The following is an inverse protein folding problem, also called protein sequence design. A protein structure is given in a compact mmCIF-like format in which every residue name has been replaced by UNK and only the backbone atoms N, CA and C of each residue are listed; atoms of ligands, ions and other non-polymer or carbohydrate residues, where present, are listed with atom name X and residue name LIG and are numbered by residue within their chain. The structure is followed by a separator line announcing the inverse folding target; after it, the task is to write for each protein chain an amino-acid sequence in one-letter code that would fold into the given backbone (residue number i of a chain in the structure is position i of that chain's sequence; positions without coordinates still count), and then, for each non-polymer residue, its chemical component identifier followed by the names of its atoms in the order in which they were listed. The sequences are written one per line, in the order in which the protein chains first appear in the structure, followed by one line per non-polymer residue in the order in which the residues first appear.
data_IF_996478616510
#
_entry.id   IF_996478616510
#
_cell.length_a   1.000
_cell.length_b   1.000
_cell.length_c   1.000
_cell.angle_alpha   90.00
_cell.angle_beta   90.00
_cell.angle_gamma   90.00
#
_symmetry.space_group_name_H-M   'P 1'
#
loop_
_entity.id
_entity.type
_entity.pdbx_description
1 polymer ?
#
# COMPACT_ATOMS: atom_id res chain seq x y z
N UNK A 1 -3.17 3.22 -12.21
CA UNK A 1 -2.00 3.69 -11.01
C UNK A 1 -2.68 3.90 -9.52
N UNK A 2 -2.11 3.26 -8.94
CA UNK A 2 -2.92 3.33 -7.54
C UNK A 2 -1.52 3.87 -6.37
N UNK A 3 -2.48 4.37 -5.70
CA UNK A 3 -1.37 5.28 -4.21
C UNK A 3 -2.44 4.49 -3.19
N UNK A 4 -1.01 4.23 -2.27
CA UNK A 4 -1.58 3.42 -0.83
C UNK A 4 -1.03 4.49 0.03
N UNK A 5 -1.78 5.14 1.06
CA UNK A 5 -1.51 5.79 2.33
C UNK A 5 -2.10 4.95 3.47
N UNK A 6 -1.24 5.36 4.37
CA UNK A 6 -1.89 5.16 5.62
C UNK A 6 -2.18 6.29 6.58
N UNK A 7 -3.46 6.30 7.18
CA UNK A 7 -4.40 7.29 7.79
C UNK A 7 -3.99 6.39 9.23
N UNK A 8 -3.14 7.25 10.21
CA UNK A 8 -3.33 7.30 11.57
C UNK A 8 -4.89 7.46 12.09
N UNK A 9 -5.34 8.25 11.79
CA UNK A 9 -7.08 8.32 12.00
C UNK A 9 -7.55 8.97 10.66
N UNK A 10 -9.39 8.81 10.97
CA UNK A 10 -9.85 8.96 9.72
C UNK A 10 -9.72 10.43 10.33
N UNK A 11 -9.53 11.62 9.09
CA UNK A 11 -10.60 12.85 9.51
C UNK A 11 -11.37 12.75 9.17
N UNK A 12 -12.70 13.63 9.74
CA UNK A 12 -14.05 13.75 9.52
C UNK A 12 -14.52 14.47 8.32
N UNK A 13 -13.51 15.41 7.96
CA UNK A 13 -13.46 16.11 6.05
C UNK A 13 -12.19 15.52 5.49
N UNK A 14 -12.26 13.66 5.43
CA UNK A 14 -10.99 13.38 4.37
C UNK A 14 -11.69 14.74 2.72
N UNK A 15 -12.48 14.62 2.09
CA UNK A 15 -12.85 15.36 0.99
C UNK A 15 -12.25 16.48 1.29
N UNK A 16 -12.32 17.63 2.17
CA UNK A 16 -11.78 19.28 2.53
C UNK A 16 -10.17 19.09 2.62
N UNK A 17 -9.54 17.96 2.98
CA UNK A 17 -7.98 17.79 3.32
C UNK A 17 -7.52 17.75 1.81
N UNK A 18 -8.54 16.50 0.97
CA UNK A 18 -7.98 16.14 -0.04
C UNK A 18 -8.05 17.63 -1.04
N UNK A 19 -9.06 18.42 -1.51
CA UNK A 19 -9.56 19.45 -2.25
C UNK A 19 -8.41 20.57 -1.66
N UNK A 20 -7.96 20.52 -0.24
CA UNK A 20 -7.26 21.82 0.18
C UNK A 20 -5.57 21.50 -0.32
N UNK A 21 -5.25 20.07 -0.19
CA UNK A 21 -3.96 19.74 -1.12
C UNK A 21 -4.18 19.87 -2.41
N UNK A 22 -4.83 19.09 -3.49
CA UNK A 22 -4.75 19.57 -4.94
C UNK A 22 -5.01 21.04 -4.69
N UNK A 23 -5.10 21.86 -4.43
CA UNK A 23 -5.57 23.59 -4.16
C UNK A 23 -4.65 24.01 -4.54
N UNK A 24 -3.15 23.25 -3.74
CA UNK A 24 -1.98 23.77 -3.24
C UNK A 24 -1.29 24.08 -4.47
N UNK A 25 -0.41 25.71 -4.57
CA UNK A 25 0.22 26.24 -5.59
C UNK A 25 1.41 25.54 -5.47
N UNK A 26 1.72 24.63 -6.86
CA UNK A 26 2.85 24.36 -7.02
C UNK A 26 3.99 24.96 -7.85
N UNK A 27 3.43 25.89 -8.65
CA UNK A 27 4.22 26.61 -9.62
C UNK A 27 4.07 26.05 -11.21
N UNK A 28 2.97 24.98 -11.61
CA UNK A 28 2.89 24.07 -12.14
C UNK A 28 1.49 24.10 -12.95
N UNK A 29 1.26 25.43 -13.63
CA UNK A 29 0.07 25.13 -13.90
C UNK A 29 -1.05 24.48 -15.20
N UNK A 30 0.04 23.66 -15.78
CA UNK A 30 -0.24 23.15 -16.52
C UNK A 30 -0.80 21.69 -16.37
N UNK A 31 -0.52 21.16 -14.69
CA UNK A 31 -1.49 20.09 -14.37
C UNK A 31 -2.82 20.64 -13.43
N UNK A 32 -3.27 19.96 -13.47
CA UNK A 32 -4.74 20.03 -12.72
C UNK A 32 -5.17 18.74 -11.91
N UNK A 33 -5.93 18.77 -11.36
CA UNK A 33 -6.61 17.55 -10.54
C UNK A 33 -7.94 18.15 -9.96
N UNK A 34 -8.59 16.95 -10.23
CA UNK A 34 -10.28 16.75 -10.00
C UNK A 34 -10.54 15.74 -9.17
N UNK A 35 -11.56 15.69 -7.82
CA UNK A 35 -11.84 14.57 -7.31
C UNK A 35 -13.17 14.00 -7.81
N UNK A 36 -13.17 13.00 -7.99
CA UNK A 36 -14.71 12.46 -8.92
C UNK A 36 -15.24 11.49 -7.69
N UNK A 37 -14.38 10.68 -6.89
CA UNK A 37 -15.02 10.40 -5.81
C UNK A 37 -14.47 10.35 -4.67
N UNK A 38 -15.35 9.60 -3.88
CA UNK A 38 -14.71 9.34 -2.59
C UNK A 38 -15.72 8.34 -1.74
N UNK A 39 -15.29 7.31 -1.54
CA UNK A 39 -16.08 6.10 -1.04
C UNK A 39 -15.37 5.11 0.28
N UNK A 40 -15.80 4.85 0.86
CA UNK A 40 -15.56 3.75 2.11
C UNK A 40 -14.94 2.17 1.04
N UNK A 41 -14.11 2.09 1.56
CA UNK A 41 -13.63 0.32 0.92
C UNK A 41 -14.35 -0.44 2.18
N UNK A 42 -15.12 -1.21 1.26
CA UNK A 42 -16.17 -2.58 1.91
C UNK A 42 -14.78 -3.37 2.04
N UNK A 43 -14.60 -3.40 3.64
CA UNK A 43 -13.41 -4.27 3.74
C UNK A 43 -14.13 -4.97 5.53
N UNK A 44 -13.88 -6.29 5.85
CA UNK A 44 -13.87 -7.06 6.61
C UNK A 44 -12.85 -6.58 8.15
N UNK A 45 -12.78 -5.54 8.12
CA UNK A 45 -11.77 -4.74 9.38
C UNK A 45 -12.43 -3.74 9.89
N UNK A 46 -12.77 -3.73 11.56
CA UNK A 46 -13.25 -3.04 11.95
C UNK A 46 -12.70 -1.43 12.10
N UNK A 47 -12.62 -0.75 10.70
CA UNK A 47 -12.04 0.68 10.23
C UNK A 47 -12.23 -0.05 9.12
N UNK A 48 -13.16 0.45 8.11
CA UNK A 48 -12.98 0.51 6.80
C UNK A 48 -12.18 1.63 5.98
N UNK A 49 -11.23 1.11 5.16
CA UNK A 49 -10.58 2.21 4.53
C UNK A 49 -11.23 3.03 3.56
N UNK A 50 -10.59 4.08 3.19
CA UNK A 50 -11.40 4.94 2.13
C UNK A 50 -10.41 4.96 0.86
N UNK A 51 -11.25 5.08 -0.15
CA UNK A 51 -10.73 5.28 -1.32
C UNK A 51 -11.24 6.42 -2.06
N UNK A 52 -10.48 7.38 -2.77
CA UNK A 52 -10.74 8.53 -3.34
C UNK A 52 -10.50 8.41 -5.07
N UNK A 53 -11.18 8.26 -5.81
CA UNK A 53 -10.63 8.58 -7.12
C UNK A 53 -10.66 9.98 -7.65
N UNK A 54 -9.74 10.78 -8.55
CA UNK A 54 -9.43 11.86 -9.10
C UNK A 54 -8.54 11.61 -10.45
N UNK A 55 -9.04 12.20 -11.14
CA UNK A 55 -8.65 12.76 -12.50
C UNK A 55 -7.29 14.19 -12.95
N UNK A 56 -6.44 13.35 -13.16
CA UNK A 56 -5.00 14.53 -13.25
C UNK A 56 -5.45 14.85 -14.81
N UNK A 57 -5.60 16.33 -15.05
CA UNK A 57 -5.45 16.85 -16.36
C UNK A 57 -4.08 17.63 -17.00
N UNK A 58 -4.00 16.81 -18.15
CA UNK A 58 -3.00 17.68 -18.61
C UNK A 58 -2.94 18.24 -20.29
N UNK A 59 -3.51 19.36 -20.48
CA UNK A 59 -4.11 20.28 -21.88
C UNK A 59 -5.15 19.31 -21.79
N UNK A 60 -5.61 18.63 -22.99
CA UNK A 60 -6.54 17.71 -23.15
C UNK A 60 -6.57 16.31 -22.28
N UNK A 61 -5.34 15.74 -21.83
CA UNK A 61 -5.46 14.65 -21.49
C UNK A 61 -5.95 14.39 -20.41
N UNK A 62 -6.50 12.92 -20.03
CA UNK A 62 -7.52 13.01 -18.51
C UNK A 62 -6.21 11.63 -18.32
N UNK A 63 -6.06 11.74 -16.79
CA UNK A 63 -5.36 10.54 -16.42
C UNK A 63 -6.04 10.21 -14.93
N UNK A 64 -6.76 9.43 -15.09
CA UNK A 64 -7.63 8.70 -13.85
C UNK A 64 -6.67 8.08 -12.88
N UNK A 65 -6.62 8.02 -11.55
CA UNK A 65 -5.83 7.54 -10.79
C UNK A 65 -6.77 7.68 -9.42
N UNK A 66 -6.47 6.58 -8.65
CA UNK A 66 -6.87 5.62 -7.42
C UNK A 66 -6.02 6.20 -5.95
N UNK A 67 -6.27 6.57 -5.33
CA UNK A 67 -5.55 6.96 -3.57
C UNK A 67 -6.41 6.01 -2.89
N UNK A 68 -6.21 4.84 -1.96
CA UNK A 68 -6.22 3.90 -1.17
C UNK A 68 -5.62 4.30 0.55
N UNK A 69 -6.79 4.47 0.90
CA UNK A 69 -5.75 4.92 2.60
C UNK A 69 -6.67 3.97 3.30
N UNK A 70 -5.43 3.38 3.99
CA UNK A 70 -5.85 2.28 5.07
C UNK A 70 -5.78 3.09 6.11
N UNK A 71 -6.59 2.47 7.38
CA UNK A 71 -6.48 3.12 9.03
C UNK A 71 -6.02 1.90 9.71
N UNK A 72 -5.12 2.73 10.63
CA UNK A 72 -4.80 1.79 11.82
C UNK A 72 -4.09 0.61 11.81
N UNK A 73 -3.48 0.28 10.49
CA UNK A 73 -2.11 -0.32 10.17
C UNK A 73 -1.09 -0.07 11.08
N UNK A 74 -0.26 -1.07 12.23
CA UNK A 74 1.15 -0.55 12.60
C UNK A 74 2.03 -0.84 11.64
N UNK A 75 2.82 0.54 11.53
CA UNK A 75 4.78 0.30 10.87
C UNK A 75 5.53 -0.27 12.15
N UNK A 76 6.11 -1.23 11.53
CA UNK A 76 7.21 -1.15 12.58
C UNK A 76 8.52 -1.61 11.32
N UNK A 77 9.86 -1.36 12.17
CA UNK A 77 10.24 -0.40 12.83
C UNK A 77 9.28 1.09 13.42
N UNK A 78 9.35 1.53 12.38
CA UNK A 78 9.20 3.05 11.96
C UNK A 78 9.25 3.67 10.76
N UNK A 79 8.25 3.92 10.39
CA UNK A 79 8.03 5.21 9.30
C UNK A 79 9.33 5.80 8.41
N UNK A 80 9.86 5.42 7.07
CA UNK A 80 10.95 5.83 6.80
C UNK A 80 10.70 7.07 5.75
N UNK A 81 11.49 8.15 5.86
CA UNK A 81 11.78 9.20 4.80
C UNK A 81 12.64 9.31 3.52
N UNK A 82 11.71 8.95 2.38
CA UNK A 82 12.43 9.06 1.54
C UNK A 82 12.42 10.00 0.50
N UNK A 83 13.02 10.71 -0.19
CA UNK A 83 13.25 11.33 -1.03
C UNK A 83 12.97 11.01 -2.79
N UNK A 84 11.68 11.35 -2.86
CA UNK A 84 11.28 10.98 -4.17
C UNK A 84 12.40 12.17 -5.42
N UNK A 85 13.02 11.33 -6.68
CA UNK A 85 13.54 11.54 -7.61
C UNK A 85 12.31 12.42 -8.66
N UNK A 86 12.63 13.97 -8.99
CA UNK A 86 11.92 14.07 -9.74
C UNK A 86 12.03 13.97 -11.08
N UNK A 87 10.93 14.28 -12.22
CA UNK A 87 10.83 13.57 -13.58
C UNK A 87 10.81 14.92 -14.40
N UNK A 88 11.26 15.73 -13.75
CA UNK A 88 11.24 17.37 -14.40
C UNK A 88 12.16 17.99 -14.15
N UNK A 89 13.18 18.60 -14.80
CA UNK A 89 14.36 19.91 -14.03
C UNK A 89 13.34 20.97 -13.22
N UNK A 90 13.93 22.04 -12.15
CA UNK A 90 13.43 22.48 -11.80
C UNK A 90 12.58 22.63 -10.69
N UNK A 91 12.17 21.15 -10.43
CA UNK A 91 11.29 20.69 -9.18
C UNK A 91 11.82 20.86 -8.06
N UNK A 92 11.43 20.77 -6.67
CA UNK A 92 12.79 20.37 -5.83
C UNK A 92 11.98 19.02 -5.48
N UNK A 93 12.68 17.75 -5.22
CA UNK A 93 12.21 16.36 -4.99
C UNK A 93 11.86 16.09 -3.64
N UNK A 94 10.39 15.60 -3.41
CA UNK A 94 9.54 15.91 -2.22
C UNK A 94 10.26 14.70 -1.32
N UNK A 95 9.99 14.99 -0.06
CA UNK A 95 10.32 14.19 1.11
C UNK A 95 8.90 13.17 1.77
N UNK A 96 9.13 12.08 1.40
CA UNK A 96 7.51 11.33 2.08
C UNK A 96 8.11 10.44 3.01
N UNK A 97 7.25 10.28 3.83
CA UNK A 97 6.98 9.21 4.69
C UNK A 97 6.51 7.77 3.84
N UNK A 98 7.31 7.00 4.16
CA UNK A 98 7.00 5.33 3.59
C UNK A 98 7.09 4.48 4.79
N UNK A 99 6.04 3.33 4.20
CA UNK A 99 6.37 2.14 5.27
C UNK A 99 8.33 1.73 5.60
N UNK A 100 8.24 1.08 6.61
CA UNK A 100 9.40 0.56 6.87
C UNK A 100 9.31 -0.64 5.23
N UNK A 101 10.31 -1.25 4.91
CA UNK A 101 10.37 -2.58 4.62
C UNK A 101 9.70 -3.87 5.28
N UNK A 102 10.35 -3.98 6.62
CA UNK A 102 9.38 -5.22 7.11
C UNK A 102 7.87 -4.91 7.57
N UNK A 103 7.77 -3.98 7.44
CA UNK A 103 6.21 -3.78 7.47
C UNK A 103 4.96 -4.30 5.83
N UNK A 104 5.81 -3.87 5.03
CA UNK A 104 5.56 -3.95 3.43
C UNK A 104 5.85 -5.13 3.14
N UNK A 105 6.71 -5.99 3.80
CA UNK A 105 7.12 -7.53 3.34
C UNK A 105 5.78 -8.36 4.62
N UNK A 106 5.59 -7.68 5.83
CA UNK A 106 4.65 -8.60 6.53
C UNK A 106 3.31 -8.06 6.03
N UNK A 107 2.59 -6.83 5.69
CA UNK A 107 1.13 -7.10 4.88
C UNK A 107 1.04 -7.57 3.80
N UNK A 108 2.38 -8.27 3.03
CA UNK A 108 1.93 -9.20 1.55
C UNK A 108 1.97 -10.54 2.47
N UNK A 109 2.43 -11.19 3.10
CA UNK A 109 2.37 -12.29 3.57
C UNK A 109 1.28 -12.42 4.35
N UNK A 110 0.56 -11.61 5.16
CA UNK A 110 -0.53 -11.56 5.80
C UNK A 110 -1.49 -11.82 4.57
N UNK A 111 -1.70 -10.98 3.77
CA UNK A 111 -2.23 -10.57 2.64
C UNK A 111 -2.68 -12.33 2.17
N UNK A 112 -1.34 -13.05 1.84
CA UNK A 112 -0.91 -14.35 0.89
C UNK A 112 -1.53 -15.26 1.81
N UNK A 113 -1.49 -15.70 2.93
CA UNK A 113 -1.77 -16.33 3.90
C UNK A 113 -3.46 -16.58 4.51
N UNK A 114 -3.79 -14.74 4.40
CA UNK A 114 -5.25 -14.99 4.51
C UNK A 114 -6.07 -15.65 3.32
N UNK A 115 -5.57 -15.30 2.25
CA UNK A 115 -6.77 -15.63 0.90
C UNK A 115 -5.85 -17.02 0.22
N UNK A 116 -4.69 -17.73 0.46
CA UNK A 116 -4.24 -19.12 0.17
C UNK A 116 -4.76 -18.72 -1.65
N UNK A 117 -5.02 -20.20 -1.77
CA UNK A 117 -5.45 -20.58 -3.21
C UNK A 117 -6.33 -19.63 -4.25
N UNK A 118 -7.06 -18.60 -3.03
CA UNK A 118 -7.70 -17.90 -3.37
C UNK A 118 -7.54 -16.39 -3.77
N UNK A 119 -5.88 -16.14 -3.75
CA UNK A 119 -5.06 -15.32 -3.86
C UNK A 119 -5.16 -15.17 -5.84
N UNK A 120 -5.52 -13.78 -5.98
CA UNK A 120 -5.28 -13.53 -7.47
C UNK A 120 -4.11 -12.24 -7.36
N UNK A 121 -3.52 -12.10 -6.10
CA UNK A 121 -2.15 -11.40 -5.69
C UNK A 121 -0.51 -12.03 -6.25
N UNK A 122 -0.57 -12.31 -6.98
CA UNK A 122 0.70 -12.61 -7.69
C UNK A 122 1.76 -11.91 -7.79
N UNK A 123 1.82 -10.97 -7.65
CA UNK A 123 2.76 -9.31 -7.87
C UNK A 123 2.83 -9.35 -6.05
N UNK A 124 2.68 -9.36 -5.10
CA UNK A 124 3.20 -10.01 -3.31
C UNK A 124 3.92 -10.83 -4.03
N UNK A 125 4.01 -12.06 -4.75
CA UNK A 125 4.91 -12.99 -4.34
C UNK A 125 6.64 -12.07 -4.98
N UNK A 126 6.02 -11.48 -6.26
CA UNK A 126 6.96 -10.73 -6.97
C UNK A 126 7.26 -9.73 -6.16
N UNK A 127 6.64 -8.58 -5.41
CA UNK A 127 7.56 -8.12 -4.74
C UNK A 127 8.05 -8.41 -3.22
N UNK A 128 8.00 -9.50 -3.03
CA UNK A 128 8.77 -9.74 -1.32
C UNK A 128 9.82 -10.44 -2.25
N UNK A 129 9.84 -11.30 -3.24
CA UNK A 129 10.97 -11.81 -3.93
C UNK A 129 12.14 -10.61 -4.07
N UNK A 130 12.06 -9.72 -4.86
CA UNK A 130 12.33 -8.51 -5.54
C UNK A 130 12.50 -7.67 -3.70
N UNK A 131 12.14 -7.63 -3.30
CA UNK A 131 12.79 -6.89 -1.87
C UNK A 131 13.53 -7.67 -0.90
N UNK A 132 13.28 -8.96 -1.04
CA UNK A 132 14.48 -10.11 -0.25
C UNK A 132 15.73 -9.83 -0.77
N UNK A 133 15.99 -9.71 -2.09
CA UNK A 133 17.24 -9.56 -3.78
C UNK A 133 17.50 -8.12 -3.49
N UNK A 134 17.13 -7.22 -3.28
CA UNK A 134 17.66 -6.14 -3.11
C UNK A 134 17.74 -5.68 -1.75
N UNK A 135 17.38 -5.49 -0.97
CA UNK A 135 17.59 -5.01 0.29
C UNK A 135 17.78 -5.82 1.47
N UNK A 136 19.07 -5.97 2.05
CA UNK A 136 19.26 -6.51 3.70
C UNK A 136 18.40 -5.68 4.47
N UNK A 137 17.32 -6.46 5.67
CA UNK A 137 16.42 -6.64 6.65
C UNK A 137 17.31 -7.27 7.56
N UNK A 138 16.71 -6.89 8.89
CA UNK A 138 17.22 -7.99 10.51
C UNK A 138 16.09 -8.72 10.55
N UNK A 139 15.82 -10.14 10.52
CA UNK A 139 14.91 -11.23 10.42
C UNK A 139 14.67 -11.03 12.08
N UNK A 140 14.74 -10.05 12.87
CA UNK A 140 14.05 -9.97 14.07
C UNK A 140 13.28 -9.06 14.16
N UNK A 141 13.22 -8.21 13.41
CA UNK A 141 12.57 -6.72 13.13
C UNK A 141 11.57 -7.48 11.85
N UNK A 142 11.89 -7.92 11.27
CA UNK A 142 10.66 -8.78 10.29
C UNK A 142 9.97 -9.39 10.68
N UNK A 143 10.43 -10.60 11.98
CA UNK A 143 9.63 -11.26 12.65
C UNK A 143 8.58 -10.68 13.77
N UNK A 144 9.33 -9.30 14.35
CA UNK A 144 8.23 -8.34 15.17
C UNK A 144 7.02 -7.63 14.30
N UNK A 145 7.54 -7.58 13.08
CA UNK A 145 6.50 -6.87 12.02
C UNK A 145 5.94 -7.95 11.56
N UNK A 146 5.74 -8.86 11.41
CA UNK A 146 4.78 -9.83 10.96
C UNK A 146 3.79 -10.51 12.36
N UNK A 147 4.10 -10.40 13.25
CA UNK A 147 3.51 -10.54 14.75
C UNK A 147 2.42 -9.74 14.63
N UNK A 148 3.00 -8.40 15.14
CA UNK A 148 2.32 -6.76 15.20
C UNK A 148 1.34 -6.87 14.19
N UNK A 149 1.46 -6.95 12.59
CA UNK A 149 0.79 -7.20 11.58
C UNK A 149 -0.47 -8.07 11.94
N UNK A 150 -0.41 -9.12 12.40
CA UNK A 150 -1.15 -10.19 12.28
C UNK A 150 -1.73 -10.22 13.80
N UNK A 151 -1.51 -10.02 14.49
CA UNK A 151 -2.35 -9.23 15.96
C UNK A 151 -3.01 -8.04 15.11
N UNK A 152 -2.60 -7.09 14.49
CA UNK A 152 -3.55 -5.73 14.39
C UNK A 152 -4.90 -6.50 13.42
N UNK A 153 -4.45 -7.36 12.75
CA UNK A 153 -5.67 -7.31 11.60
C UNK A 153 -6.57 -9.02 12.53
N UNK A 154 -6.34 -9.16 13.47
CA UNK A 154 -6.79 -10.68 14.22
C UNK A 154 -6.50 -11.50 13.38
N UNK A 155 -5.66 -11.57 12.49
CA UNK A 155 -5.10 -12.93 12.28
C UNK A 155 -4.16 -13.95 12.91
N UNK A 156 -4.40 -15.22 13.05
CA UNK A 156 -3.75 -16.41 13.74
C UNK A 156 -3.35 -17.17 12.31
N UNK A 157 -2.63 -17.62 12.07
CA UNK A 157 -2.06 -18.34 10.90
C UNK A 157 -1.22 -20.33 11.82
N UNK A 158 -1.93 -20.56 11.56
CA UNK A 158 -0.72 -22.17 11.80
C UNK A 158 0.72 -22.51 11.15
N UNK A 159 1.94 -23.30 11.66
CA UNK A 159 2.81 -23.19 10.35
C UNK A 159 2.42 -24.46 9.19
N UNK A 160 1.18 -25.16 8.97
CA UNK A 160 0.62 -26.02 8.15
C UNK A 160 0.26 -24.82 7.29
N UNK A 161 0.05 -23.78 7.48
CA UNK A 161 -0.38 -22.86 6.20
C UNK A 161 0.97 -22.36 6.06
N UNK A 162 1.65 -21.89 6.55
CA UNK A 162 3.47 -21.48 5.98
C UNK A 162 3.28 -22.96 4.76
N UNK A 163 3.40 -24.03 5.48
CA UNK A 163 3.92 -24.99 4.43
C UNK A 163 3.02 -25.12 3.43
N UNK A 164 1.74 -24.98 3.61
CA UNK A 164 1.44 -25.24 2.07
C UNK A 164 1.55 -23.69 1.21
N UNK A 165 1.42 -22.48 1.92
CA UNK A 165 2.02 -21.55 1.00
C UNK A 165 3.38 -21.75 0.02
N UNK A 166 4.46 -22.21 0.59
CA UNK A 166 5.57 -22.81 0.10
C UNK A 166 5.56 -24.03 -1.03
N UNK A 167 4.49 -24.59 -0.44
CA UNK A 167 4.40 -25.73 -1.65
C UNK A 167 3.33 -25.67 -2.88
N UNK A 168 2.77 -23.98 -2.76
CA UNK A 168 2.23 -23.85 -4.22
C UNK A 168 2.60 -23.84 -5.29
N UNK A 169 4.21 -23.69 -5.47
CA UNK A 169 4.78 -24.11 -6.38
C UNK A 169 4.59 -25.75 -7.18
N UNK A 170 4.31 -26.14 -6.48
CA UNK A 170 3.85 -27.71 -6.83
C UNK A 170 2.67 -28.12 -7.19
N UNK A 171 1.91 -27.01 -6.66
CA UNK A 171 0.29 -27.12 -6.90
C UNK A 171 -0.18 -27.05 -8.29
N UNK A 172 -0.38 -28.14 -8.98
CA UNK A 172 -0.84 -28.28 -10.60
C UNK A 172 -2.21 -27.38 -10.74
N UNK A 173 -3.00 -26.45 -9.98
CA UNK A 173 -4.08 -25.83 -9.97
C UNK A 173 -4.07 -24.09 -9.81
N UNK A 174 -2.72 -24.06 -9.28
CA UNK A 174 -2.23 -22.46 -8.96
C UNK A 174 -1.20 -22.63 -10.26
N UNK A 175 -0.55 -23.57 -11.01
CA UNK A 175 0.36 -23.14 -11.74
C UNK A 175 -0.74 -22.80 -13.20
N UNK A 176 -1.73 -23.14 -13.05
CA UNK A 176 -2.65 -23.33 -14.49
C UNK A 176 -3.65 -21.57 -14.32
N UNK A 177 -3.52 -20.90 -13.72
CA UNK A 177 -3.88 -19.29 -13.10
C UNK A 177 -2.96 -18.65 -14.03
#
# INVERSE_FOLDING_TARGET
MDVDFLLRNVPEQLKKVLKEIIAIPTGNDFVTFEITNIAPIAVAKKYAGISASLVARIKNTKMPFGIDFGVGDVIVPNREKHRIPTQLDGFAAPMVNTYSLETTIAEKIDAILSLMEFSSRMKDYYDIYYLANKFDFDGSVLAEALRKTFENRGHTFTVEQFEQVMAFDDDETMQKK
#
